data_IF_729650847466
#
_entry.id   IF_729650847466
#
_cell.length_a   1.000
_cell.length_b   1.000
_cell.length_c   1.000
_cell.angle_alpha   90.00
_cell.angle_beta   90.00
_cell.angle_gamma   90.00
#
_symmetry.space_group_name_H-M   'P 1'
#
loop_
_entity.id
_entity.type
_entity.pdbx_description
1 polymer ?
#
# COMPACT_ATOMS: atom_id res chain seq x y z
N UNK A 1 20.30 40.16 -28.70
CA UNK A 1 19.81 38.84 -28.27
C UNK A 1 20.04 37.76 -29.25
N UNK A 2 20.58 36.82 -28.72
CA UNK A 2 20.37 35.21 -29.83
C UNK A 2 19.21 34.88 -29.96
N UNK A 3 18.46 35.40 -31.26
CA UNK A 3 17.48 34.34 -31.47
C UNK A 3 17.08 33.35 -30.95
N UNK A 4 15.94 32.42 -30.42
CA UNK A 4 15.87 31.29 -29.83
C UNK A 4 15.35 30.47 -31.57
N UNK A 5 15.80 29.34 -32.24
CA UNK A 5 15.37 28.79 -33.24
C UNK A 5 13.83 27.93 -32.89
N UNK A 6 12.99 28.22 -33.81
CA UNK A 6 11.81 27.21 -33.56
C UNK A 6 12.07 25.37 -33.14
N UNK A 7 13.05 25.36 -33.72
CA UNK A 7 13.30 23.68 -33.75
C UNK A 7 13.61 23.63 -32.50
N UNK A 8 14.92 24.27 -31.89
CA UNK A 8 15.48 24.38 -30.39
C UNK A 8 14.27 24.32 -29.16
N UNK A 9 13.36 25.39 -29.73
CA UNK A 9 12.45 25.66 -28.65
C UNK A 9 11.01 24.38 -28.58
N UNK A 10 11.04 23.81 -29.67
CA UNK A 10 10.28 22.71 -29.74
C UNK A 10 10.92 21.57 -29.39
N UNK A 11 12.09 21.29 -29.19
CA UNK A 11 12.75 20.25 -28.96
C UNK A 11 13.21 20.62 -27.96
N UNK A 12 13.55 21.70 -27.30
CA UNK A 12 13.68 22.40 -25.56
C UNK A 12 12.71 21.59 -24.45
N UNK A 13 11.50 22.01 -25.05
CA UNK A 13 10.20 21.87 -24.24
C UNK A 13 9.52 20.55 -24.04
N UNK A 14 9.38 19.91 -25.55
CA UNK A 14 9.31 18.81 -25.93
C UNK A 14 10.28 17.29 -24.72
N UNK A 15 11.91 18.36 -24.67
CA UNK A 15 12.68 17.37 -23.78
C UNK A 15 12.60 17.71 -22.42
N UNK A 16 11.96 18.96 -21.99
CA UNK A 16 11.58 19.25 -20.38
C UNK A 16 11.20 18.74 -19.94
N UNK A 17 9.45 18.75 -21.32
CA UNK A 17 7.95 17.90 -20.78
C UNK A 17 7.90 16.22 -20.37
N UNK A 18 8.99 16.04 -21.15
CA UNK A 18 9.25 14.44 -21.38
C UNK A 18 9.82 13.98 -20.12
N UNK A 19 11.13 14.67 -19.81
CA UNK A 19 11.57 14.79 -18.70
C UNK A 19 10.89 14.51 -17.40
N UNK A 20 9.97 15.28 -16.87
CA UNK A 20 8.70 15.37 -16.04
C UNK A 20 8.33 14.31 -15.98
N UNK A 21 7.61 13.74 -17.16
CA UNK A 21 6.50 12.56 -17.33
C UNK A 21 7.04 11.71 -17.21
N UNK A 22 8.54 11.73 -17.34
CA UNK A 22 8.96 10.04 -17.26
C UNK A 22 9.89 9.97 -16.03
N UNK A 23 10.36 11.07 -15.43
CA UNK A 23 10.77 11.20 -13.67
C UNK A 23 9.56 11.06 -13.27
N UNK A 24 8.46 11.68 -13.08
CA UNK A 24 7.35 11.16 -12.19
C UNK A 24 6.77 9.62 -11.74
N UNK A 25 6.77 9.19 -13.24
CA UNK A 25 6.43 8.07 -13.68
C UNK A 25 7.38 7.13 -12.91
N UNK A 26 8.48 7.16 -13.42
CA UNK A 26 9.76 6.45 -12.66
C UNK A 26 9.46 6.04 -10.75
N UNK A 27 9.52 7.59 -10.53
CA UNK A 27 9.33 7.90 -8.90
C UNK A 27 8.04 6.75 -8.68
N UNK A 28 6.61 6.99 -9.08
CA UNK A 28 5.71 6.41 -9.17
C UNK A 28 5.50 4.65 -9.09
N UNK A 29 6.52 4.21 -9.90
CA UNK A 29 6.34 2.57 -10.20
C UNK A 29 7.57 2.10 -8.99
N UNK A 30 8.40 2.92 -8.97
CA UNK A 30 9.48 2.61 -7.46
C UNK A 30 8.77 2.44 -6.13
N UNK A 31 7.67 3.46 -6.11
CA UNK A 31 6.69 3.35 -4.94
C UNK A 31 5.12 2.24 -4.84
N UNK A 32 5.79 1.62 -5.89
CA UNK A 32 4.38 0.71 -5.98
C UNK A 32 4.52 -0.33 -4.93
N UNK A 33 4.16 -1.14 -3.61
CA UNK A 33 4.35 -2.14 -2.68
C UNK A 33 4.68 -3.15 -3.64
N UNK A 34 5.84 -4.25 -3.28
CA UNK A 34 6.23 -5.22 -3.84
C UNK A 34 5.74 -6.31 -3.02
N UNK A 35 5.87 -7.33 -3.51
CA UNK A 35 5.55 -8.89 -2.82
C UNK A 35 6.72 -8.95 -1.76
N UNK A 36 7.64 -8.17 -1.18
CA UNK A 36 8.35 -7.90 0.00
C UNK A 36 7.88 -7.02 0.82
N UNK A 37 6.95 -6.03 0.33
CA UNK A 37 6.45 -5.09 1.44
C UNK A 37 5.12 -5.81 2.05
N UNK A 38 4.70 -7.20 1.95
CA UNK A 38 3.41 -7.98 2.02
C UNK A 38 3.82 -8.10 3.92
N UNK A 39 3.38 -6.97 4.95
CA UNK A 39 3.39 -7.49 5.92
C UNK A 39 2.86 -8.96 6.45
N UNK A 40 2.08 -9.78 6.09
CA UNK A 40 1.57 -11.07 6.54
C UNK A 40 2.78 -12.07 6.19
N UNK A 41 3.90 -11.47 5.24
CA UNK A 41 4.63 -12.71 4.86
C UNK A 41 5.66 -13.14 5.74
N UNK A 42 5.76 -11.99 7.39
CA UNK A 42 6.66 -12.10 8.34
C UNK A 42 6.37 -13.39 9.17
N UNK A 43 5.07 -13.00 9.17
CA UNK A 43 4.22 -13.88 10.32
C UNK A 43 3.67 -15.14 10.06
N UNK A 44 3.46 -15.48 8.75
CA UNK A 44 3.64 -17.15 8.56
C UNK A 44 3.93 -18.25 9.08
N UNK A 45 2.88 -18.69 9.76
CA UNK A 45 3.07 -20.36 10.47
C UNK A 45 3.51 -21.36 9.05
N UNK A 46 3.88 -22.54 9.50
CA UNK A 46 4.43 -23.61 8.90
C UNK A 46 3.49 -24.31 7.72
N UNK A 47 3.61 -24.39 6.42
CA UNK A 47 2.68 -24.36 5.73
C UNK A 47 1.78 -23.20 5.24
N UNK A 48 1.78 -22.18 6.17
CA UNK A 48 1.14 -21.07 5.59
C UNK A 48 1.54 -19.80 4.22
N UNK A 49 0.22 -19.44 3.65
CA UNK A 49 0.97 -18.42 2.37
C UNK A 49 0.24 -17.29 2.29
N UNK A 50 0.05 -16.31 1.87
CA UNK A 50 -0.01 -15.28 1.66
C UNK A 50 0.63 -14.62 0.58
N UNK A 51 -0.35 -14.05 -0.63
CA UNK A 51 -0.15 -13.49 -1.87
C UNK A 51 -0.65 -12.03 -1.54
N UNK A 52 -0.91 -11.30 -1.04
CA UNK A 52 -1.42 -10.08 -0.66
C UNK A 52 -2.02 -9.72 1.01
N UNK A 53 -1.74 -8.47 1.19
CA UNK A 53 -1.92 -8.09 2.66
C UNK A 53 -3.43 -8.56 3.06
N UNK A 54 -3.95 -9.05 2.18
CA UNK A 54 -5.38 -9.48 3.02
C UNK A 54 -5.92 -10.56 3.50
N UNK A 55 -5.15 -11.53 2.94
CA UNK A 55 -5.44 -12.89 2.99
C UNK A 55 -3.86 -13.66 3.45
N UNK A 56 -4.28 -14.69 4.61
CA UNK A 56 -3.50 -15.77 4.88
C UNK A 56 -4.49 -16.92 5.22
N UNK A 57 -3.50 -17.82 4.15
CA UNK A 57 -4.25 -19.49 4.17
C UNK A 57 -3.08 -20.57 4.99
N UNK A 58 -3.72 -20.87 5.86
CA UNK A 58 -3.00 -22.10 6.25
C UNK A 58 -3.53 -23.52 5.95
N UNK A 59 -3.08 -24.55 6.54
CA UNK A 59 -3.17 -26.09 6.65
C UNK A 59 -4.89 -25.69 7.13
N UNK A 60 -4.49 -25.01 8.54
CA UNK A 60 -6.00 -25.03 9.10
C UNK A 60 -7.32 -24.04 9.32
N UNK A 61 -6.80 -22.99 8.53
CA UNK A 61 -7.96 -22.13 8.00
C UNK A 61 -7.44 -21.17 7.22
N UNK A 62 -8.75 -20.35 6.68
CA UNK A 62 -8.52 -19.11 6.33
C UNK A 62 -8.42 -17.55 7.21
N UNK A 63 -7.54 -16.85 7.12
CA UNK A 63 -7.93 -15.60 7.67
C UNK A 63 -7.80 -14.43 6.47
N UNK A 64 -9.06 -13.79 7.05
CA UNK A 64 -9.52 -12.38 6.10
C UNK A 64 -8.74 -10.85 6.95
N UNK A 65 -7.81 -10.30 6.52
CA UNK A 65 -7.67 -9.43 7.17
C UNK A 65 -8.12 -7.97 7.50
N UNK A 66 -9.13 -7.50 8.53
CA UNK A 66 -9.70 -6.52 8.34
C UNK A 66 -8.65 -4.30 8.64
N UNK A 67 -8.65 -3.64 8.02
CA UNK A 67 -8.04 -2.64 8.37
C UNK A 67 -8.53 -1.65 8.99
N UNK A 68 -10.30 -1.92 9.32
CA UNK A 68 -10.85 -0.78 9.96
C UNK A 68 -11.13 -1.63 11.31
N UNK A 69 -10.96 -0.93 12.37
CA UNK A 69 -11.75 -1.84 13.42
C UNK A 69 -12.95 -1.01 13.81
N UNK A 70 -14.10 -2.09 13.51
CA UNK A 70 -15.38 -1.71 14.11
C UNK A 70 -15.95 -2.43 15.82
N UNK A 71 -15.41 -1.43 16.51
CA UNK A 71 -15.59 -2.01 17.88
C UNK A 71 -17.73 -1.57 17.98
N UNK A 72 -18.36 -2.92 17.60
CA UNK A 72 -19.66 -2.81 18.17
C UNK A 72 -20.42 -2.26 16.84
N UNK A 73 -20.09 -1.77 15.84
CA UNK A 73 -20.96 -1.02 14.63
C UNK A 73 -21.24 -1.65 13.30
N UNK A 74 -20.02 -3.08 13.47
CA UNK A 74 -21.01 -3.60 12.65
C UNK A 74 -20.07 -3.74 10.84
N UNK A 75 -19.49 -2.18 10.55
CA UNK A 75 -19.09 -1.33 9.47
C UNK A 75 -17.80 -2.18 9.04
N UNK A 76 -16.96 -2.41 9.41
CA UNK A 76 -15.59 -3.31 9.68
C UNK A 76 -15.08 -4.48 8.87
N UNK A 77 -16.72 -5.11 8.97
CA UNK A 77 -16.69 -7.07 8.20
C UNK A 77 -16.55 -6.40 7.04
N UNK A 78 -17.01 -5.10 6.30
CA UNK A 78 -17.69 -5.18 4.97
C UNK A 78 -16.25 -5.83 3.91
N UNK A 79 -15.29 -5.40 4.24
CA UNK A 79 -14.03 -5.82 3.06
C UNK A 79 -13.75 -7.36 3.19
N UNK A 80 -13.31 -7.32 4.71
CA UNK A 80 -13.52 -9.28 4.71
C UNK A 80 -14.37 -9.63 4.29
N UNK A 81 -15.88 -9.77 3.85
CA UNK A 81 -17.01 -9.97 3.80
C UNK A 81 -16.91 -10.05 2.66
N UNK A 82 -16.89 -8.81 1.56
CA UNK A 82 -16.14 -9.11 -0.39
C UNK A 82 -15.33 -10.16 -0.83
N UNK A 83 -13.77 -9.74 0.34
CA UNK A 83 -12.80 -10.99 0.03
C UNK A 83 -13.64 -12.54 -0.16
N UNK A 84 -14.21 -12.58 1.23
CA UNK A 84 -14.77 -14.02 1.31
C UNK A 84 -15.46 -14.01 0.12
N UNK A 85 -16.46 -13.50 -0.39
CA UNK A 85 -17.72 -13.87 -1.51
C UNK A 85 -16.71 -13.91 -2.64
N UNK A 86 -15.72 -13.16 -2.95
CA UNK A 86 -14.97 -13.58 -4.31
C UNK A 86 -14.21 -14.74 -4.12
N UNK A 87 -13.76 -15.34 -2.77
CA UNK A 87 -13.64 -16.51 -2.84
C UNK A 87 -13.85 -17.86 -2.99
N UNK A 88 -15.42 -17.40 -2.44
CA UNK A 88 -16.47 -18.32 -2.41
C UNK A 88 -16.66 -18.85 -1.14
N UNK A 89 -15.92 -18.17 0.01
CA UNK A 89 -15.90 -18.61 1.42
C UNK A 89 -17.73 -18.89 2.26
N UNK A 90 -18.05 -19.94 2.71
CA UNK A 90 -19.01 -19.67 3.32
C UNK A 90 -18.68 -19.18 4.85
N UNK A 91 -19.65 -18.79 5.52
CA UNK A 91 -19.59 -18.21 6.89
C UNK A 91 -18.64 -19.79 7.81
N UNK A 92 -17.61 -19.42 8.46
CA UNK A 92 -17.02 -20.76 9.28
C UNK A 92 -15.92 -21.18 8.76
N UNK A 93 -15.53 -21.12 7.47
CA UNK A 93 -14.67 -21.31 6.80
C UNK A 93 -13.25 -20.48 6.78
N UNK A 94 -13.95 -19.14 7.45
CA UNK A 94 -12.95 -17.82 7.47
C UNK A 94 -12.86 -17.60 8.82
N UNK A 95 -11.50 -16.59 9.12
CA UNK A 95 -11.78 -15.67 10.13
C UNK A 95 -11.39 -14.46 10.16
N UNK A 96 -12.09 -13.49 10.84
CA UNK A 96 -11.41 -12.20 10.25
C UNK A 96 -10.40 -11.71 11.76
N UNK A 97 -9.46 -11.66 11.21
CA UNK A 97 -8.04 -10.41 11.92
C UNK A 97 -7.78 -9.39 11.89
N UNK A 98 -7.58 -8.34 12.58
CA UNK A 98 -7.62 -6.90 12.65
C UNK A 98 -5.83 -7.09 12.33
N UNK A 99 -5.72 -6.28 11.50
CA UNK A 99 -4.51 -5.64 10.72
C UNK A 99 -3.27 -5.18 11.71
N UNK A 100 -2.08 -5.98 11.86
CA UNK A 100 -1.14 -4.65 11.98
C UNK A 100 -0.64 -3.41 11.57
N UNK A 101 -0.32 -2.52 12.59
CA UNK A 101 -0.14 -1.29 11.80
C UNK A 101 1.02 -1.25 10.59
N UNK A 102 1.05 -1.18 9.47
CA UNK A 102 1.70 -1.59 8.52
C UNK A 102 1.71 -0.36 7.51
N UNK A 103 2.78 -0.18 6.49
CA UNK A 103 2.23 0.66 5.10
C UNK A 103 1.56 0.13 4.22
N UNK A 104 1.21 -0.75 4.35
CA UNK A 104 0.25 -1.38 3.27
C UNK A 104 -1.31 -1.15 3.34
N UNK A 105 -1.86 -0.81 4.78
CA UNK A 105 -2.75 -0.27 5.05
C UNK A 105 -3.12 1.09 5.13
N UNK A 106 -2.38 2.30 4.68
CA UNK A 106 -2.49 3.39 4.84
C UNK A 106 -2.99 3.76 3.18
N UNK A 107 -3.92 4.91 3.24
CA UNK A 107 -4.34 5.18 2.28
C UNK A 107 -3.22 6.64 1.88
N UNK A 108 -2.53 6.38 1.06
CA UNK A 108 -0.91 7.11 0.58
C UNK A 108 -1.55 8.30 -0.31
N UNK A 109 -3.28 8.78 -0.70
CA UNK A 109 -3.33 9.41 -1.85
C UNK A 109 -3.89 11.14 -1.18
N UNK A 110 -4.18 10.75 -0.07
CA UNK A 110 -3.54 12.38 1.48
C UNK A 110 -2.69 12.12 2.07
N UNK A 111 -1.16 11.22 1.81
CA UNK A 111 -0.12 11.39 2.01
C UNK A 111 0.28 13.14 2.50
N UNK A 112 0.11 14.01 1.65
CA UNK A 112 0.47 15.61 1.24
C UNK A 112 -0.39 16.19 2.66
N UNK A 113 -2.02 15.76 2.82
CA UNK A 113 -2.71 16.44 3.27
C UNK A 113 -2.73 15.94 4.96
N UNK A 114 -2.15 14.73 5.50
CA UNK A 114 -1.76 14.06 6.65
C UNK A 114 -0.18 14.41 6.86
N UNK A 115 0.66 15.21 6.33
CA UNK A 115 2.41 14.75 6.37
C UNK A 115 2.33 15.13 7.39
N UNK A 116 1.46 16.51 8.32
CA UNK A 116 2.28 16.97 9.47
C UNK A 116 2.38 15.79 10.43
N UNK A 117 0.93 14.88 10.57
CA UNK A 117 0.83 13.68 11.46
C UNK A 117 0.89 12.05 10.64
N UNK A 118 2.33 12.49 9.69
CA UNK A 118 3.09 11.28 9.00
C UNK A 118 3.50 10.46 10.29
N UNK A 119 3.44 9.54 10.88
CA UNK A 119 3.90 8.51 11.87
C UNK A 119 5.51 8.54 11.51
N UNK A 120 6.44 9.09 12.62
CA UNK A 120 7.82 8.97 12.37
C UNK A 120 8.09 7.58 13.12
N UNK A 121 8.01 6.61 12.27
CA UNK A 121 8.90 5.36 12.31
C UNK A 121 10.50 5.43 12.29
N UNK A 122 10.71 6.46 13.35
CA UNK A 122 12.56 6.11 13.45
C UNK A 122 12.47 7.71 14.48
N UNK A 123 13.37 7.36 15.17
CA UNK A 123 13.76 8.69 16.15
C UNK A 123 15.21 9.01 14.82
N UNK A 124 14.68 10.53 14.32
CA UNK A 124 14.97 11.45 13.64
C UNK A 124 15.96 12.23 14.15
N UNK A 125 15.96 12.31 15.50
CA UNK A 125 17.03 13.10 16.30
C UNK A 125 18.09 13.00 16.31
N UNK A 126 19.51 13.24 16.33
CA UNK A 126 20.99 12.81 17.06
C UNK A 126 20.85 13.29 18.22
N UNK A 127 19.90 11.74 18.84
CA UNK A 127 20.69 11.41 20.55
C UNK A 127 19.47 10.69 21.33
N UNK A 128 19.21 9.54 20.00
CA UNK A 128 18.23 7.79 21.18
C UNK A 128 19.81 6.99 21.41
N UNK A 129 19.61 7.20 22.15
CA UNK A 129 20.49 5.58 22.74
C UNK A 129 19.23 4.43 22.96
#
# INVERSE_FOLDING_TARGET
MQSLSRRAFVFGSAAVAGGIAFGAYGNAEAAAPSASDNPLAAGLGPDSVTFNPWVEISPDKITLIAQHADIGQGVGSVQPIMIAEEMDLDPGQFEIRFASPSPAYFNTGFADEFAPFARSNGCASPGCR
#
